data_IF_507298577141
#
_entry.id   IF_507298577141
#
_cell.length_a   1.000
_cell.length_b   1.000
_cell.length_c   1.000
_cell.angle_alpha   90.00
_cell.angle_beta   90.00
_cell.angle_gamma   90.00
#
_symmetry.space_group_name_H-M   'P 1'
#
loop_
_entity.id
_entity.type
_entity.pdbx_description
1 polymer ?
#
# COMPACT_ATOMS: atom_id res chain seq x y z
N UNK A 1 15.19 -1.97 2.93
CA UNK A 1 16.06 -2.83 3.58
C UNK A 1 14.39 -2.90 5.32
N UNK A 2 13.83 -2.20 5.80
CA UNK A 2 13.54 -2.52 7.15
C UNK A 2 12.33 -3.43 6.71
N UNK A 3 12.02 -3.85 5.24
CA UNK A 3 10.76 -4.82 5.52
C UNK A 3 11.54 -6.17 4.79
N UNK A 4 12.99 -6.11 4.34
CA UNK A 4 14.06 -7.42 4.11
C UNK A 4 14.10 -7.60 5.92
N UNK A 5 14.42 -7.00 6.76
CA UNK A 5 14.88 -7.61 8.18
C UNK A 5 13.71 -7.37 8.91
N UNK A 6 12.48 -7.01 8.63
CA UNK A 6 11.24 -7.44 9.34
C UNK A 6 10.66 -8.28 9.14
N UNK A 7 11.14 -9.24 8.19
CA UNK A 7 10.69 -10.61 7.83
C UNK A 7 12.11 -11.41 7.65
N UNK A 8 13.02 -11.14 7.87
CA UNK A 8 13.76 -12.38 7.77
C UNK A 8 13.57 -13.25 8.45
N UNK A 9 12.79 -13.90 9.18
CA UNK A 9 12.57 -14.83 10.30
C UNK A 9 11.34 -15.75 9.11
N UNK A 10 11.38 -15.43 7.88
CA UNK A 10 10.41 -15.46 6.83
C UNK A 10 11.35 -16.85 5.87
N UNK A 11 11.30 -17.84 6.07
CA UNK A 11 12.14 -18.45 5.65
C UNK A 11 11.87 -18.58 3.37
N UNK A 12 10.76 -18.75 3.26
CA UNK A 12 10.13 -18.45 1.81
C UNK A 12 9.42 -17.28 1.62
N UNK A 13 10.31 -16.27 1.50
CA UNK A 13 9.80 -15.09 1.11
C UNK A 13 11.17 -14.37 0.72
N UNK A 14 10.73 -14.14 -1.05
CA UNK A 14 11.27 -13.00 -1.69
C UNK A 14 11.25 -11.76 -1.63
N UNK A 15 11.57 -10.69 -0.91
CA UNK A 15 11.31 -9.56 -1.16
C UNK A 15 11.93 -8.84 -2.49
N UNK A 16 11.38 -8.20 -3.15
CA UNK A 16 11.45 -7.74 -4.24
C UNK A 16 11.48 -6.19 -3.94
N UNK A 17 11.83 -5.13 -4.85
CA UNK A 17 11.48 -3.86 -4.96
C UNK A 17 10.63 -3.53 -6.32
N UNK A 18 9.29 -2.47 -5.59
CA UNK A 18 8.08 -2.59 -6.60
C UNK A 18 8.86 -1.89 -8.19
N UNK A 19 9.64 -1.00 -7.97
CA UNK A 19 10.36 -0.71 -9.00
C UNK A 19 9.59 0.72 -9.83
N UNK A 20 9.37 0.68 -11.14
CA UNK A 20 8.58 2.09 -11.41
C UNK A 20 7.06 1.64 -12.24
N UNK A 21 6.51 0.14 -11.71
CA UNK A 21 5.67 -0.41 -12.42
C UNK A 21 4.34 -0.94 -11.49
N UNK A 22 4.40 -0.96 -10.13
CA UNK A 22 4.26 -1.66 -9.03
C UNK A 22 3.67 -0.73 -8.30
N UNK A 23 2.21 0.15 -8.54
CA UNK A 23 1.54 1.08 -7.84
C UNK A 23 2.57 2.36 -7.76
N UNK A 24 2.77 3.02 -8.76
CA UNK A 24 3.55 4.09 -8.97
C UNK A 24 3.10 5.64 -9.48
N UNK A 25 4.28 5.93 -9.73
CA UNK A 25 3.13 7.15 -10.31
C UNK A 25 3.24 7.14 -11.68
N UNK A 26 4.09 6.26 -12.43
CA UNK A 26 3.94 6.19 -13.78
C UNK A 26 2.30 5.22 -14.47
N UNK A 27 2.11 4.15 -13.44
CA UNK A 27 1.13 3.48 -13.78
C UNK A 27 -0.21 3.90 -12.96
N UNK A 28 -0.41 4.65 -11.57
CA UNK A 28 -0.77 4.91 -10.67
C UNK A 28 -0.77 6.31 -10.30
N UNK A 29 -0.63 7.45 -11.51
CA UNK A 29 -0.52 8.54 -10.51
C UNK A 29 -1.80 9.30 -9.72
N UNK A 30 -2.75 9.26 -9.70
CA UNK A 30 -3.95 9.10 -9.02
C UNK A 30 -4.09 8.95 -7.98
N UNK A 31 -3.14 7.56 -7.11
CA UNK A 31 -3.05 7.23 -5.94
C UNK A 31 -2.37 8.45 -5.11
N UNK A 32 -1.66 8.90 -5.51
CA UNK A 32 -0.82 9.82 -4.80
C UNK A 32 -1.44 11.53 -4.95
N UNK A 33 -1.92 11.66 -5.52
CA UNK A 33 -3.27 13.12 -5.85
C UNK A 33 -4.45 12.83 -4.49
N UNK A 34 -4.82 13.69 -3.65
CA UNK A 34 -6.02 14.52 -3.20
C UNK A 34 -6.76 14.23 -4.44
N UNK A 35 -7.89 13.53 -4.11
CA UNK A 35 -9.49 13.98 -4.54
C UNK A 35 -9.72 15.48 -4.53
N UNK A 36 -9.78 16.14 -4.95
CA UNK A 36 -10.46 17.61 -5.32
C UNK A 36 -12.11 17.48 -4.32
N UNK A 37 -12.42 18.15 -3.79
CA UNK A 37 -13.60 18.12 -2.35
C UNK A 37 -14.32 18.72 -3.65
N UNK A 38 -15.64 17.81 -3.87
CA UNK A 38 -16.85 18.32 -4.77
C UNK A 38 -16.63 17.81 -6.30
N UNK A 39 -15.35 16.97 -6.15
CA UNK A 39 -15.59 16.46 -7.86
C UNK A 39 -15.53 14.79 -7.75
N UNK A 40 -16.53 14.60 -7.02
CA UNK A 40 -16.58 12.87 -6.61
C UNK A 40 -16.61 12.04 -8.35
N UNK A 41 -17.38 12.80 -9.22
CA UNK A 41 -17.50 11.76 -10.55
C UNK A 41 -16.41 11.85 -11.61
N UNK A 42 -15.56 12.77 -11.23
CA UNK A 42 -14.61 12.72 -12.53
C UNK A 42 -13.08 12.24 -11.93
N UNK A 43 -12.99 12.37 -10.33
CA UNK A 43 -11.87 12.27 -9.96
C UNK A 43 -11.72 10.40 -9.46
N UNK A 44 -12.84 9.81 -9.66
CA UNK A 44 -12.95 7.92 -9.33
C UNK A 44 -12.91 7.72 -10.81
N UNK A 45 -13.33 8.05 -12.35
CA UNK A 45 -13.19 7.70 -13.15
C UNK A 45 -11.50 7.42 -13.67
N UNK A 46 -10.58 8.52 -13.28
CA UNK A 46 -9.32 8.79 -13.32
C UNK A 46 -8.29 7.57 -12.51
N UNK A 47 -8.90 7.70 -11.01
CA UNK A 47 -8.93 6.46 -10.51
C UNK A 47 -8.66 5.23 -11.00
N UNK A 48 -10.05 5.00 -11.22
CA UNK A 48 -10.28 3.50 -11.99
C UNK A 48 -9.55 3.48 -13.11
N UNK A 49 -9.32 4.36 -14.13
CA UNK A 49 -8.42 4.34 -15.18
C UNK A 49 -7.21 3.86 -14.92
N UNK A 50 -6.25 4.27 -14.03
CA UNK A 50 -5.64 4.61 -13.98
C UNK A 50 -5.05 2.30 -13.00
N UNK A 51 -6.06 2.50 -11.99
CA UNK A 51 -6.02 1.02 -11.38
C UNK A 51 -5.58 0.16 -12.40
N UNK A 52 -6.85 0.28 -13.46
CA UNK A 52 -7.08 -0.53 -14.54
C UNK A 52 -5.64 -0.90 -15.22
N UNK A 53 -5.11 0.10 -15.73
CA UNK A 53 -3.56 0.33 -16.55
C UNK A 53 -2.26 -0.51 -15.29
N UNK A 54 -2.53 -0.26 -14.06
CA UNK A 54 -1.32 -0.71 -13.11
C UNK A 54 -2.20 -2.17 -13.07
N UNK A 55 -3.11 -2.70 -13.03
CA UNK A 55 -3.36 -4.20 -13.20
C UNK A 55 -3.54 -5.04 -14.29
N UNK A 56 -3.77 -4.24 -15.16
CA UNK A 56 -3.34 -5.16 -16.39
C UNK A 56 -1.71 -5.20 -16.84
N UNK A 57 -0.87 -4.46 -16.83
CA UNK A 57 0.65 -4.36 -16.79
C UNK A 57 0.50 -5.50 -15.70
N UNK A 58 0.37 -5.27 -14.03
CA UNK A 58 0.55 -6.55 -13.30
C UNK A 58 0.24 -7.96 -13.93
N UNK A 59 -0.85 -8.09 -14.25
CA UNK A 59 -1.42 -9.17 -14.85
C UNK A 59 -0.59 -9.69 -15.94
N UNK A 60 -0.35 -8.94 -16.73
CA UNK A 60 0.19 -9.49 -18.49
C UNK A 60 1.79 -9.75 -18.05
N UNK A 61 2.41 -8.69 -17.12
CA UNK A 61 4.29 -8.65 -16.98
C UNK A 61 4.74 -9.18 -16.23
N UNK A 62 3.90 -8.50 -14.98
CA UNK A 62 4.98 -8.94 -13.68
C UNK A 62 4.70 -10.23 -12.95
N UNK A 63 3.06 -10.76 -13.21
CA UNK A 63 2.74 -11.76 -12.53
C UNK A 63 3.69 -13.33 -13.33
N UNK A 64 2.99 -13.02 -14.48
CA UNK A 64 4.06 -14.25 -15.39
C UNK A 64 5.46 -14.24 -15.03
N UNK A 65 6.24 -13.05 -15.02
CA UNK A 65 7.52 -12.95 -14.67
C UNK A 65 8.23 -14.11 -13.55
N UNK A 66 7.18 -13.53 -12.29
CA UNK A 66 7.60 -13.97 -10.65
C UNK A 66 6.60 -15.47 -10.23
N UNK A 67 5.80 -16.36 -11.30
CA UNK A 67 5.44 -17.20 -11.81
C UNK A 67 4.14 -16.90 -10.10
N UNK A 68 3.58 -15.30 -10.29
CA UNK A 68 2.46 -14.78 -9.11
C UNK A 68 1.10 -15.74 -9.67
N UNK A 69 0.36 -16.61 -8.48
CA UNK A 69 -0.75 -16.94 -9.34
C UNK A 69 -1.92 -16.57 -8.05
N UNK A 70 -1.58 -15.85 -6.99
CA UNK A 70 -2.40 -15.42 -5.68
C UNK A 70 -1.62 -14.03 -5.29
N UNK A 71 -2.53 -13.30 -5.32
CA UNK A 71 -2.62 -11.44 -4.53
C UNK A 71 -3.55 -11.28 -3.30
N UNK A 72 -2.30 -10.66 -2.35
CA UNK A 72 -3.06 -10.94 -0.73
C UNK A 72 -3.27 -8.97 -0.84
N UNK A 73 -4.22 -8.63 -0.61
CA UNK A 73 -4.58 -7.58 0.16
C UNK A 73 -5.55 -7.15 1.29
N UNK A 74 -5.17 -6.56 1.93
CA UNK A 74 -6.00 -6.02 3.42
C UNK A 74 -7.35 -5.38 3.09
N UNK A 75 -8.56 -5.49 3.84
CA UNK A 75 -9.74 -4.99 3.81
C UNK A 75 -9.00 -2.89 3.91
N UNK A 76 -9.87 -2.25 2.88
CA UNK A 76 -9.00 -0.97 3.26
C UNK A 76 -10.77 0.66 2.93
N UNK A 77 -11.71 0.64 4.08
CA UNK A 77 -12.88 1.29 3.94
C UNK A 77 -12.67 2.77 4.19
N UNK A 78 -11.21 3.35 4.71
CA UNK A 78 -10.72 4.13 5.03
C UNK A 78 -10.46 5.25 4.05
N UNK A 79 -9.80 4.70 3.42
CA UNK A 79 -9.16 4.98 1.90
C UNK A 79 -10.56 5.07 0.48
N UNK A 80 -10.56 5.79 -0.01
CA UNK A 80 -11.91 5.60 -1.11
C UNK A 80 -10.93 5.03 -2.51
N UNK A 81 -9.99 5.54 -2.28
CA UNK A 81 -8.57 5.08 -3.87
C UNK A 81 -8.14 4.11 -3.54
N UNK A 82 -8.01 3.20 -2.51
CA UNK A 82 -7.34 1.75 -2.24
C UNK A 82 -8.74 1.17 -2.49
N UNK A 83 -9.93 1.13 -1.60
CA UNK A 83 -11.04 0.42 -2.01
C UNK A 83 -11.69 0.51 -3.29
N UNK A 84 -11.23 1.78 -4.42
CA UNK A 84 -11.77 1.25 -5.48
C UNK A 84 -10.69 0.34 -6.08
N UNK A 85 -9.33 0.23 -5.80
CA UNK A 85 -8.19 -0.32 -6.40
C UNK A 85 -8.42 -1.99 -6.24
N UNK A 86 -9.09 -2.39 -4.67
CA UNK A 86 -9.41 -3.65 -4.20
C UNK A 86 -10.15 -3.99 -4.76
N UNK A 87 -10.65 -3.25 -5.15
CA UNK A 87 -12.81 -3.68 -6.61
C UNK A 87 -12.09 -4.32 -7.63
N UNK A 88 -11.55 -3.23 -8.22
CA UNK A 88 -10.88 -3.32 -9.53
C UNK A 88 -10.24 -4.58 -9.70
N UNK A 89 -9.02 -4.94 -8.53
CA UNK A 89 -8.49 -5.74 -8.84
C UNK A 89 -8.49 -7.53 -8.56
N UNK A 90 -10.03 -7.58 -7.86
CA UNK A 90 -11.01 -8.61 -8.24
C UNK A 90 -11.46 -8.72 -9.46
N UNK A 91 -11.74 -7.62 -9.77
CA UNK A 91 -12.73 -7.88 -11.27
C UNK A 91 -11.78 -7.96 -12.36
N UNK A 92 -10.45 -7.36 -12.42
CA UNK A 92 -9.79 -7.31 -13.38
C UNK A 92 -8.17 -8.54 -13.30
N UNK A 93 -7.87 -9.20 -11.93
CA UNK A 93 -7.06 -10.14 -12.28
C UNK A 93 -7.92 -11.58 -12.41
N UNK A 94 -8.86 -11.67 -12.02
CA UNK A 94 -9.49 -13.09 -12.17
C UNK A 94 -10.60 -13.23 -13.18
N UNK A 95 -11.05 -11.72 -13.48
CA UNK A 95 -11.72 -11.88 -15.33
C UNK A 95 -11.20 -13.38 -16.09
N UNK A 96 -12.19 -13.58 -16.88
CA UNK A 96 -11.37 -15.09 -17.93
C UNK A 96 -10.87 -14.60 -18.85
N UNK A 97 -11.97 -12.67 -19.37
CA UNK A 97 -11.09 -11.95 -19.96
C UNK A 97 -9.72 -11.36 -19.87
N UNK A 98 -8.87 -10.82 -20.84
CA UNK A 98 -7.60 -10.10 -20.49
C UNK A 98 -6.28 -10.67 -21.03
N UNK A 99 -5.43 -10.00 -20.68
CA UNK A 99 -3.89 -10.77 -20.97
C UNK A 99 -3.11 -11.22 -20.27
N UNK A 100 -3.42 -12.05 -19.97
CA UNK A 100 -2.02 -13.18 -19.02
C UNK A 100 -3.36 -14.11 -17.79
N UNK A 101 -2.45 -14.89 -16.92
CA UNK A 101 -2.77 -15.93 -16.35
C UNK A 101 -4.14 -15.46 -15.54
N UNK A 102 -4.94 -15.84 -14.60
CA UNK A 102 -5.76 -15.49 -14.03
C UNK A 102 -5.29 -15.69 -12.71
N UNK A 103 -5.31 -14.72 -11.74
CA UNK A 103 -5.06 -14.48 -10.50
C UNK A 103 -5.78 -14.53 -9.31
N UNK A 104 -5.47 -15.20 -8.59
CA UNK A 104 -6.62 -15.05 -7.16
C UNK A 104 -5.87 -13.96 -6.45
N UNK A 105 -7.30 -13.24 -5.81
CA UNK A 105 -7.26 -11.83 -4.90
C UNK A 105 -7.71 -12.48 -3.59
N UNK A 106 -6.90 -12.12 -2.86
CA UNK A 106 -7.82 -12.49 -1.15
C UNK A 106 -7.38 -11.11 -0.78
N UNK A 107 -8.68 -10.88 -0.61
CA UNK A 107 -8.89 -9.73 0.64
C UNK A 107 -9.23 -10.29 2.25
N UNK A 108 -8.39 -9.85 2.83
CA UNK A 108 -7.83 -10.65 4.53
C UNK A 108 -8.48 -9.13 5.35
N UNK A 109 -9.43 -9.63 5.75
CA UNK A 109 -9.49 -8.57 7.39
C UNK A 109 -8.68 -7.91 7.37
N UNK A 110 -7.79 -6.26 8.11
CA UNK A 110 -7.40 -5.25 7.94
C UNK A 110 -6.99 -5.71 9.65
N UNK A 111 -5.20 -6.24 9.85
CA UNK A 111 -5.06 -6.25 11.01
C UNK A 111 -5.19 -4.99 11.60
N UNK A 112 -5.72 -5.35 13.10
CA UNK A 112 -5.63 -4.84 14.12
C UNK A 112 -5.18 -4.58 15.31
N UNK A 113 -4.75 -3.47 16.59
CA UNK A 113 -4.33 -4.02 17.18
C UNK A 113 -5.09 -3.48 18.33
N UNK A 114 -5.41 -3.93 19.71
CA UNK A 114 -6.25 -3.81 20.68
C UNK A 114 -7.68 -3.02 19.75
N UNK A 115 -8.33 -3.82 18.65
CA UNK A 115 -9.37 -3.20 18.40
C UNK A 115 -9.28 -1.56 17.56
N UNK A 116 -8.22 -1.69 17.53
CA UNK A 116 -7.72 -0.31 16.25
C UNK A 116 -7.06 -0.72 15.26
N UNK A 117 -7.49 -0.13 14.17
CA UNK A 117 -6.49 -0.57 13.14
C UNK A 117 -5.55 0.08 13.15
N UNK A 118 -4.46 -0.84 12.33
CA UNK A 118 -2.94 -0.12 12.19
C UNK A 118 -3.01 0.38 10.89
N UNK A 119 -2.20 1.57 10.20
CA UNK A 119 -2.45 2.36 9.68
C UNK A 119 -1.45 3.46 9.86
N UNK A 120 -0.55 3.17 8.19
CA UNK A 120 0.69 4.76 8.13
C UNK A 120 0.40 6.43 8.23
N UNK A 121 -0.76 6.52 8.72
CA UNK A 121 -1.45 7.16 8.39
C UNK A 121 -1.53 7.85 10.52
N UNK A 122 -1.90 6.93 10.91
CA UNK A 122 -2.81 6.56 11.89
C UNK A 122 -0.98 6.91 12.92
N UNK A 123 0.03 6.37 12.23
CA UNK A 123 1.45 6.29 12.96
C UNK A 123 2.18 7.77 12.78
N UNK A 124 1.92 8.56 11.41
CA UNK A 124 2.38 9.36 11.34
C UNK A 124 1.70 10.56 12.54
N UNK A 125 0.41 10.28 12.23
CA UNK A 125 -0.15 11.47 13.28
C UNK A 125 0.31 11.52 14.44
N UNK A 126 0.89 9.92 15.28
CA UNK A 126 1.32 10.01 16.68
C UNK A 126 2.48 10.57 16.75
N UNK A 127 3.64 10.67 15.67
CA UNK A 127 4.99 10.66 15.60
C UNK A 127 4.73 12.61 15.69
N UNK A 128 3.86 13.40 15.11
CA UNK A 128 3.68 14.62 14.85
C UNK A 128 3.05 15.32 16.12
N UNK A 129 2.11 14.28 16.81
CA UNK A 129 1.83 14.45 18.44
C UNK A 129 2.60 14.11 19.12
N UNK A 130 4.05 13.60 19.26
CA UNK A 130 4.99 13.71 19.81
C UNK A 130 4.66 12.17 20.57
N UNK A 131 3.54 11.14 20.23
CA UNK A 131 2.96 10.15 20.91
C UNK A 131 3.83 8.53 20.62
N UNK A 132 5.12 9.22 21.05
CA UNK A 132 6.33 7.96 20.53
C UNK A 132 6.08 6.67 21.06
N UNK A 133 5.26 6.62 22.65
CA UNK A 133 4.62 5.17 22.99
C UNK A 133 3.77 4.19 22.54
N UNK A 134 2.87 5.18 22.18
CA UNK A 134 2.17 4.67 21.48
C UNK A 134 2.34 3.66 19.80
N UNK A 135 3.37 4.70 19.20
CA UNK A 135 3.83 4.31 17.81
C UNK A 135 5.05 3.13 17.95
N UNK A 136 5.41 3.10 19.44
CA UNK A 136 6.54 1.69 19.73
C UNK A 136 5.48 0.42 19.44
N UNK A 137 3.91 0.79 19.88
CA UNK A 137 3.11 -0.33 20.63
C UNK A 137 2.21 -0.85 19.07
N UNK A 138 2.32 0.83 17.84
CA UNK A 138 2.15 -0.08 16.63
C UNK A 138 2.68 -0.91 15.95
N UNK A 139 4.17 -0.61 15.70
CA UNK A 139 5.11 -0.57 14.53
C UNK A 139 5.71 -1.59 15.49
N UNK A 140 6.00 -2.42 13.86
CA UNK A 140 7.22 -3.85 14.21
C UNK A 140 8.71 -3.49 15.14
N UNK A 141 9.27 -4.09 15.69
CA UNK A 141 10.09 -4.23 16.38
C UNK A 141 11.65 -3.18 15.70
N UNK A 142 11.75 -3.96 14.23
CA UNK A 142 12.45 -3.31 13.41
C UNK A 142 12.02 -2.00 13.05
N UNK A 143 11.13 -1.86 13.11
CA UNK A 143 10.05 -0.06 12.36
C UNK A 143 10.15 0.58 13.70
N UNK A 144 10.10 0.11 14.89
CA UNK A 144 10.89 1.10 16.13
C UNK A 144 12.33 1.35 16.04
N UNK A 145 13.12 -0.25 15.75
CA UNK A 145 14.51 0.74 16.10
C UNK A 145 15.02 1.88 15.00
N UNK A 146 14.53 1.70 13.61
CA UNK A 146 15.00 2.55 12.88
C UNK A 146 14.16 3.87 13.03
N UNK A 147 13.25 4.04 13.82
CA UNK A 147 12.35 5.20 14.29
C UNK A 147 13.83 6.35 15.20
N UNK A 148 14.34 5.33 16.02
CA UNK A 148 15.46 5.47 17.14
C UNK A 148 16.68 6.16 16.59
N UNK A 149 16.95 5.83 15.22
CA UNK A 149 18.04 5.83 14.82
C UNK A 149 18.48 7.48 13.80
N UNK A 150 19.69 7.48 13.82
CA UNK A 150 20.16 9.04 13.04
C UNK A 150 19.72 8.98 11.90
N UNK A 151 19.89 7.73 10.92
CA UNK A 151 19.14 8.06 9.52
C UNK A 151 17.45 8.23 9.89
N UNK A 152 16.81 7.89 10.55
CA UNK A 152 15.43 8.73 10.64
C UNK A 152 14.71 9.89 11.17
N UNK A 153 16.14 10.45 11.42
CA UNK A 153 15.91 12.26 12.01
C UNK A 153 15.21 13.20 10.65
N UNK A 154 15.84 12.82 9.21
CA UNK A 154 15.20 13.78 8.22
C UNK A 154 13.79 13.43 7.54
N UNK A 155 13.53 12.02 8.16
CA UNK A 155 12.12 11.76 7.36
C UNK A 155 11.12 12.04 8.64
N UNK A 156 11.72 11.86 9.99
CA UNK A 156 10.63 12.56 11.44
C UNK A 156 10.24 13.50 10.94
N UNK A 157 11.27 14.60 10.45
CA UNK A 157 11.55 15.87 10.36
C UNK A 157 10.34 16.29 9.26
N UNK A 158 10.58 15.51 8.27
CA UNK A 158 9.44 15.46 7.19
C UNK A 158 8.16 15.42 7.81
N UNK A 159 7.70 14.19 8.79
CA UNK A 159 6.58 13.66 8.70
C UNK A 159 5.44 15.10 9.55
N UNK A 160 6.64 15.30 10.34
CA UNK A 160 5.87 16.88 11.24
C UNK A 160 5.69 17.90 10.85
N UNK A 161 6.43 18.37 9.32
CA UNK A 161 6.17 19.35 8.36
C UNK A 161 5.09 19.04 7.44
N UNK A 162 4.51 17.67 7.27
CA UNK A 162 3.92 17.58 5.95
C UNK A 162 2.19 16.96 6.01
N UNK A 163 1.54 17.21 5.85
CA UNK A 163 0.21 16.88 5.53
C UNK A 163 -0.45 15.74 4.71
N UNK A 164 0.93 15.19 3.69
CA UNK A 164 0.38 14.30 3.15
C UNK A 164 0.02 12.69 3.64
N UNK A 165 -1.07 12.03 2.89
CA UNK A 165 -1.58 10.88 3.20
C UNK A 165 -0.78 9.92 2.60
N UNK A 166 0.44 9.88 1.63
CA UNK A 166 1.35 8.59 1.47
C UNK A 166 2.25 9.48 1.24
#
# INVERSE_FOLDING_TARGET
ELVRRGTADLPNLTVLEGGPYVISSATFPTYFIRPAEGKSGQADKAVELHAALDLALFRRHIAPALHITDRFVGTEPYCATTSAYNRMMKEILAAVEGEGALIRVHEMPRFEKEGSPVSASKVRELIKRGDMETVKALVPATTWAWLNSTEAAPVLERIKKSDSRH
#
